data_IF_693000036010
#
_entry.id   IF_693000036010
#
_cell.length_a   1.000
_cell.length_b   1.000
_cell.length_c   1.000
_cell.angle_alpha   90.00
_cell.angle_beta   90.00
_cell.angle_gamma   90.00
#
_symmetry.space_group_name_H-M   'P 1'
#
loop_
_entity.id
_entity.type
_entity.pdbx_description
1 polymer ?
#
# COMPACT_ATOMS: atom_id res chain seq x y z
N UNK A 1 13.92 -7.89 9.56
CA UNK A 1 13.62 -8.05 8.14
C UNK A 1 13.42 -7.59 7.44
N UNK A 2 13.80 -7.08 6.25
CA UNK A 2 13.37 -6.17 5.55
C UNK A 2 12.67 -6.22 4.46
N UNK A 3 10.87 -6.34 4.61
CA UNK A 3 10.53 -7.02 4.25
C UNK A 3 9.48 -6.03 2.90
N UNK A 4 10.25 -4.77 2.86
CA UNK A 4 9.68 -4.12 1.64
C UNK A 4 11.27 -4.01 0.72
N UNK A 5 12.64 -3.74 1.56
CA UNK A 5 13.63 -4.40 0.49
C UNK A 5 13.08 -5.66 0.10
N UNK A 6 13.27 -6.53 0.13
CA UNK A 6 12.89 -8.02 -0.46
C UNK A 6 11.75 -7.82 -1.67
N UNK A 7 10.60 -7.23 -1.37
CA UNK A 7 9.35 -6.91 -2.04
C UNK A 7 9.84 -6.18 -3.42
N UNK A 8 10.49 -5.19 -3.11
CA UNK A 8 11.17 -4.38 -3.96
C UNK A 8 11.72 -4.60 -5.33
N UNK A 9 12.46 -5.92 -5.19
CA UNK A 9 13.41 -6.79 -6.23
C UNK A 9 12.05 -7.49 -6.67
N UNK A 10 11.08 -8.10 -6.04
CA UNK A 10 10.26 -8.93 -6.68
C UNK A 10 9.28 -8.46 -7.28
N UNK A 11 8.10 -7.70 -7.08
CA UNK A 11 7.40 -6.95 -7.87
C UNK A 11 7.11 -5.90 -7.95
N UNK A 12 6.63 -4.73 -8.34
CA UNK A 12 6.61 -3.53 -8.11
C UNK A 12 5.06 -3.42 -6.70
N UNK A 13 5.44 -2.24 -6.03
CA UNK A 13 4.43 -2.23 -4.77
C UNK A 13 4.01 -0.59 -4.40
N UNK A 14 3.19 -0.01 -3.64
CA UNK A 14 2.96 1.47 -3.43
C UNK A 14 2.36 1.35 -2.36
N UNK A 15 2.93 2.44 -1.93
CA UNK A 15 2.24 2.59 -0.32
C UNK A 15 1.15 3.22 -0.72
N UNK A 16 -0.32 2.86 -0.24
CA UNK A 16 -1.70 2.72 -0.20
C UNK A 16 -2.25 3.79 0.78
N UNK A 17 -3.76 3.76 1.09
CA UNK A 17 -4.52 4.38 2.12
C UNK A 17 -4.29 5.04 2.63
N UNK A 18 -3.72 4.67 4.15
CA UNK A 18 -3.24 5.92 5.23
C UNK A 18 -1.61 6.12 4.83
N UNK A 19 -1.01 5.25 4.30
CA UNK A 19 0.47 5.22 4.15
C UNK A 19 1.25 5.89 2.94
N UNK A 20 0.30 6.03 2.29
CA UNK A 20 0.32 7.20 0.97
C UNK A 20 -0.10 8.81 1.60
N UNK A 21 -0.74 9.12 2.07
CA UNK A 21 -1.45 10.47 3.25
C UNK A 21 -0.13 10.35 4.13
N UNK A 22 0.45 9.75 4.15
CA UNK A 22 1.48 9.48 5.67
C UNK A 22 2.70 10.58 5.19
N UNK A 23 3.07 9.97 4.04
CA UNK A 23 3.99 9.90 3.36
C UNK A 23 3.72 11.53 2.65
N UNK A 24 2.68 12.20 2.41
CA UNK A 24 2.89 12.94 1.43
C UNK A 24 2.53 14.23 2.58
N UNK A 25 2.07 14.21 3.95
CA UNK A 25 2.11 15.28 5.36
C UNK A 25 3.24 15.07 5.57
N UNK A 26 4.12 13.97 5.30
CA UNK A 26 5.77 14.03 6.00
C UNK A 26 5.76 13.63 7.35
N UNK A 27 5.07 12.54 7.64
CA UNK A 27 4.54 11.59 8.60
C UNK A 27 6.14 10.73 8.44
N UNK A 28 6.79 10.23 9.52
CA UNK A 28 7.67 9.63 9.28
C UNK A 28 8.06 8.13 10.18
N UNK A 29 7.43 8.33 11.03
CA UNK A 29 6.88 6.41 11.91
C UNK A 29 5.87 6.56 12.17
N UNK A 30 5.11 4.71 11.54
CA UNK A 30 3.98 4.19 11.61
C UNK A 30 3.82 2.93 12.01
N UNK A 31 3.58 2.51 13.11
CA UNK A 31 3.66 1.26 13.79
C UNK A 31 2.82 0.65 12.68
N UNK A 32 2.14 0.97 11.85
CA UNK A 32 1.15 0.39 10.64
C UNK A 32 1.09 0.99 9.45
N UNK A 33 2.25 0.19 8.12
CA UNK A 33 2.05 -0.09 6.90
C UNK A 33 1.13 -0.13 6.14
N UNK A 34 0.75 0.08 5.18
CA UNK A 34 -0.40 -0.22 4.07
C UNK A 34 0.44 -0.39 2.97
N UNK A 35 0.68 -1.87 2.16
CA UNK A 35 1.01 -1.65 0.71
C UNK A 35 0.14 -2.21 -0.34
N UNK A 36 -0.02 -1.51 -1.55
CA UNK A 36 -0.51 -2.35 -2.56
C UNK A 36 0.61 -2.61 -3.03
N UNK A 37 0.12 -4.02 -4.22
CA UNK A 37 1.23 -4.95 -4.20
C UNK A 37 1.07 -5.24 -6.17
N UNK A 38 1.15 -5.08 -6.90
CA UNK A 38 1.12 -5.68 -8.41
C UNK A 38 1.00 -7.22 -8.64
N UNK A 39 0.35 -7.90 -8.58
CA UNK A 39 0.28 -9.37 -8.91
C UNK A 39 -0.85 -10.11 -7.81
N UNK A 40 -0.87 -11.06 -7.82
CA UNK A 40 -1.29 -12.02 -6.75
C UNK A 40 -0.73 -12.39 -5.95
N UNK A 41 -1.27 -13.08 -4.59
CA UNK A 41 -0.70 -13.45 -3.12
C UNK A 41 0.02 -14.70 -3.15
N UNK A 42 -0.06 -15.14 -4.18
CA UNK A 42 1.15 -16.18 -4.77
C UNK A 42 2.35 -15.97 -4.74
N UNK A 43 2.58 -14.84 -5.47
CA UNK A 43 3.61 -14.27 -6.07
C UNK A 43 4.14 -13.29 -4.48
N UNK A 44 3.19 -12.71 -4.10
CA UNK A 44 3.66 -12.29 -2.62
C UNK A 44 4.40 -13.15 -1.90
N UNK A 45 3.29 -14.38 -1.69
CA UNK A 45 4.10 -15.50 -0.68
C UNK A 45 5.45 -15.85 -1.12
N UNK A 46 5.77 -15.67 -2.26
CA UNK A 46 7.02 -16.56 -2.64
C UNK A 46 8.08 -15.40 -2.06
N UNK A 47 8.06 -14.27 -2.27
CA UNK A 47 8.96 -12.96 -2.54
C UNK A 47 8.80 -12.84 -0.66
N UNK A 48 8.07 -12.42 -0.02
CA UNK A 48 7.82 -12.31 1.27
C UNK A 48 7.38 -13.59 2.08
N UNK A 49 8.62 -14.02 2.90
CA UNK A 49 8.18 -15.66 3.76
C UNK A 49 7.66 -14.94 5.05
N UNK A 50 6.85 -16.03 5.72
CA UNK A 50 6.30 -15.79 6.66
C UNK A 50 5.11 -15.08 7.08
N UNK A 51 4.50 -14.30 6.05
CA UNK A 51 2.84 -13.77 5.61
C UNK A 51 2.12 -14.90 6.70
N UNK A 52 1.11 -13.85 7.66
CA UNK A 52 0.04 -14.08 8.22
C UNK A 52 -0.99 -13.86 7.07
N UNK A 53 -2.04 -13.84 7.42
CA UNK A 53 -3.55 -14.00 6.31
C UNK A 53 -4.30 -13.71 7.41
N UNK A 54 -4.72 -12.43 7.82
CA UNK A 54 -5.85 -11.45 9.20
C UNK A 54 -7.17 -11.53 8.55
N UNK A 55 -7.62 -12.03 7.74
CA UNK A 55 -8.80 -12.25 7.58
C UNK A 55 -9.50 -10.91 7.48
N UNK A 56 -9.08 -10.21 7.21
CA UNK A 56 -9.65 -8.20 7.11
C UNK A 56 -9.99 -7.97 5.42
N UNK A 57 -10.81 -7.21 5.37
CA UNK A 57 -11.36 -6.63 4.18
C UNK A 57 -10.09 -6.35 3.20
N UNK A 58 -9.53 -5.24 3.83
CA UNK A 58 -8.72 -4.40 3.18
C UNK A 58 -7.04 -4.77 2.95
N UNK A 59 -7.09 -6.42 3.51
CA UNK A 59 -5.68 -7.09 3.56
C UNK A 59 -5.79 -8.32 3.25
N UNK A 60 -5.06 -8.53 2.11
CA UNK A 60 -4.93 -9.94 2.22
C UNK A 60 -4.04 -10.83 2.87
N UNK A 61 -2.77 -10.09 2.97
CA UNK A 61 -1.55 -10.59 3.67
C UNK A 61 -1.32 -9.47 4.69
N UNK A 62 -0.41 -9.90 6.10
CA UNK A 62 0.39 -8.93 6.77
C UNK A 62 1.69 -9.25 6.84
N UNK A 63 2.40 -8.96 7.79
CA UNK A 63 3.74 -9.58 8.24
C UNK A 63 4.01 -8.29 9.49
N UNK A 64 5.31 -8.91 10.32
CA UNK A 64 5.67 -7.67 11.32
C UNK A 64 7.12 -7.33 10.75
N UNK A 65 7.93 -6.48 10.58
CA UNK A 65 8.94 -6.09 10.62
C UNK A 65 9.53 -5.45 11.71
N UNK A 66 10.18 -6.24 12.53
CA UNK A 66 10.23 -5.35 14.20
C UNK A 66 8.99 -5.08 14.63
N UNK A 67 8.79 -3.96 15.07
CA UNK A 67 7.50 -3.34 15.69
C UNK A 67 6.43 -2.86 14.86
N UNK A 68 6.69 -3.08 13.12
CA UNK A 68 5.75 -2.25 12.51
C UNK A 68 5.22 -3.19 11.94
N UNK A 69 3.81 -3.26 11.92
CA UNK A 69 2.80 -3.70 11.05
C UNK A 69 2.52 -3.86 9.74
N UNK A 70 2.99 -4.70 8.85
CA UNK A 70 2.91 -4.04 7.16
C UNK A 70 1.76 -5.32 6.82
N UNK A 71 0.62 -4.83 6.01
CA UNK A 71 -0.54 -5.00 5.56
C UNK A 71 0.26 -4.58 3.77
N UNK A 72 -0.56 -6.18 2.99
CA UNK A 72 -0.58 -5.95 1.75
C UNK A 72 -2.04 -6.00 1.15
N UNK A 73 -2.21 -5.81 0.17
CA UNK A 73 -3.31 -5.64 -0.82
C UNK A 73 -2.58 -6.03 -2.12
N UNK A 74 -3.09 -7.33 -2.71
CA UNK A 74 -3.20 -7.83 -4.11
C UNK A 74 -3.79 -6.75 -5.31
N UNK A 75 -3.07 -6.47 -5.96
CA UNK A 75 -3.70 -5.48 -7.51
C UNK A 75 -3.54 -6.86 -8.55
N UNK A 76 -4.91 -7.46 -8.47
CA UNK A 76 -4.93 -8.69 -9.59
C UNK A 76 -4.96 -8.14 -10.82
N UNK A 77 -4.66 -8.92 -12.04
CA UNK A 77 -5.15 -8.01 -13.35
C UNK A 77 -5.68 -7.01 -14.00
N UNK A 78 -4.29 -5.81 -13.72
CA UNK A 78 -5.06 -4.19 -14.24
C UNK A 78 -5.61 -3.67 -13.59
N UNK A 79 -6.53 -4.47 -12.61
CA UNK A 79 -7.67 -3.83 -11.86
C UNK A 79 -7.35 -2.61 -11.47
N UNK A 80 -8.15 -1.16 -11.20
CA UNK A 80 -8.21 -0.31 -10.24
C UNK A 80 -8.19 -1.05 -9.20
N UNK A 81 -7.39 -0.64 -7.74
CA UNK A 81 -7.65 -0.71 -6.53
C UNK A 81 -9.21 -0.44 -5.82
N UNK A 82 -9.57 -1.51 -5.44
CA UNK A 82 -11.07 -1.29 -4.58
C UNK A 82 -11.14 -0.04 -4.19
N UNK A 83 -12.24 0.68 -4.82
CA UNK A 83 -12.30 2.47 -4.49
C UNK A 83 -12.53 2.13 -2.69
N UNK A 84 -12.25 2.85 -2.37
CA UNK A 84 -12.53 3.26 -0.81
C UNK A 84 -13.39 4.71 -0.88
N UNK A 85 -14.31 4.46 0.18
CA UNK A 85 -15.06 5.64 0.31
C UNK A 85 -14.68 6.77 0.53
N UNK A 86 -13.50 7.16 1.23
CA UNK A 86 -12.61 8.28 1.45
C UNK A 86 -11.74 8.38 0.68
N UNK A 87 -12.17 9.14 -0.38
CA UNK A 87 -11.55 9.32 -1.67
C UNK A 87 -9.94 9.92 -1.40
N UNK A 88 -9.09 10.00 -0.40
CA UNK A 88 -7.82 10.39 -0.15
C UNK A 88 -7.32 9.06 -0.06
N UNK A 89 -7.84 7.77 0.56
CA UNK A 89 -7.36 6.59 0.40
C UNK A 89 -7.30 5.74 -0.70
N UNK A 90 -7.60 6.28 -1.67
CA UNK A 90 -7.66 6.05 -3.49
C UNK A 90 -6.25 6.41 -3.86
N UNK A 91 -5.45 7.47 -3.42
CA UNK A 91 -4.02 7.78 -3.98
C UNK A 91 -3.13 6.58 -3.54
N UNK A 92 -2.25 6.39 -4.47
CA UNK A 92 -1.16 5.36 -4.22
C UNK A 92 0.32 6.54 -4.37
N UNK A 93 1.24 5.59 -3.26
CA UNK A 93 2.97 6.69 -3.46
C UNK A 93 3.71 5.16 -4.05
N UNK A 94 4.36 5.27 -5.77
CA UNK A 94 5.01 4.93 -5.95
C UNK A 94 6.48 5.43 -5.74
N UNK A 95 7.51 4.44 -4.58
CA UNK A 95 8.56 4.83 -3.84
C UNK A 95 9.77 4.75 -5.03
N UNK A 96 9.37 3.98 -6.13
CA UNK A 96 10.54 3.52 -6.91
C UNK A 96 10.84 5.00 -7.84
N UNK A 97 9.37 5.76 -8.19
CA UNK A 97 9.81 6.54 -8.79
C UNK A 97 9.26 7.99 -8.73
N UNK A 98 8.99 7.71 -7.39
CA UNK A 98 9.04 9.28 -6.03
C UNK A 98 7.67 9.95 -6.52
N UNK A 99 6.88 9.33 -6.86
CA UNK A 99 5.31 10.15 -7.72
C UNK A 99 4.49 9.48 -7.09
N UNK A 100 3.03 10.12 -7.02
CA UNK A 100 1.84 9.74 -6.90
C UNK A 100 0.85 9.40 -8.49
N UNK A 101 -0.09 8.17 -7.99
CA UNK A 101 -0.77 7.82 -8.88
C UNK A 101 -2.01 8.05 -7.94
N UNK A 102 -3.00 8.66 -8.96
CA UNK A 102 -4.24 8.94 -8.66
C UNK A 102 -5.50 8.32 -9.89
N UNK A 103 -5.77 6.64 -9.52
CA UNK A 103 -6.34 6.06 -10.17
C UNK A 103 -7.72 6.61 -10.68
N UNK A 104 -8.42 7.57 -9.55
CA UNK A 104 -9.62 8.32 -9.55
C UNK A 104 -9.93 9.63 -9.49
N UNK A 105 -8.98 10.20 -9.90
CA UNK A 105 -9.06 11.50 -10.13
C UNK A 105 -9.44 12.48 -8.72
N UNK A 106 -9.09 12.17 -7.52
CA UNK A 106 -8.86 12.25 -6.09
C UNK A 106 -8.32 13.13 -5.87
N UNK A 107 -6.49 13.35 -6.40
CA UNK A 107 -6.65 14.22 -5.96
C UNK A 107 -6.38 15.89 -5.59
N UNK A 108 -7.56 16.68 -6.46
CA UNK A 108 -8.35 17.32 -6.54
C UNK A 108 -8.27 17.91 -4.73
N UNK A 109 -9.21 16.39 -4.33
CA UNK A 109 -9.70 16.97 -2.75
C UNK A 109 -8.86 16.80 -1.59
N UNK A 110 -7.38 16.68 -2.25
CA UNK A 110 -6.16 17.57 -1.20
C UNK A 110 -5.99 18.60 -0.73
N UNK A 111 -6.62 19.25 -2.35
CA UNK A 111 -6.28 21.19 -2.38
C UNK A 111 -7.67 21.50 -2.15
N UNK A 112 -9.02 20.69 -1.51
CA UNK A 112 -10.42 21.57 -1.26
C UNK A 112 -10.00 21.86 0.02
N UNK A 113 -11.53 22.78 0.34
CA UNK A 113 -11.59 23.12 1.77
C UNK A 113 -12.42 21.97 2.53
N UNK A 114 -12.60 20.38 2.28
CA UNK A 114 -13.21 20.17 2.72
C UNK A 114 -12.51 18.63 2.82
N UNK A 115 -11.66 18.52 4.25
CA UNK A 115 -11.12 17.41 4.52
C UNK A 115 -12.24 16.95 6.12
#
# INVERSE_FOLDING_TARGET
>A
MDALADLRSAVPWYFSSFSALDRYFRQTEQPVVHIAVEGDLVTLAKSVPDLEFPGVPYADAAIWDGTTRIYFRCLEDEQKPQKQPFRLQNILYDPDRDRYLDPYDDYRSLRGDLL
#
